data_IF_088792579384
#
_entry.id   IF_088792579384
#
_cell.length_a   1.000
_cell.length_b   1.000
_cell.length_c   1.000
_cell.angle_alpha   90.00
_cell.angle_beta   90.00
_cell.angle_gamma   90.00
#
_symmetry.space_group_name_H-M   'P 1'
#
loop_
_entity.id
_entity.type
_entity.pdbx_description
1 polymer ?
#
# COMPACT_ATOMS: atom_id res chain seq x y z
N UNK A 1 -9.00 13.49 3.39
CA UNK A 1 -7.20 13.29 3.68
C UNK A 1 -7.14 14.89 4.30
N UNK A 2 -5.90 14.79 5.38
CA UNK A 2 -5.95 16.21 6.10
C UNK A 2 -4.62 16.87 4.62
N UNK A 3 -3.69 16.05 4.52
CA UNK A 3 -2.85 15.84 3.85
C UNK A 3 -3.41 16.60 2.35
N UNK A 4 -4.53 16.65 1.60
CA UNK A 4 -5.14 17.12 0.26
C UNK A 4 -5.85 18.55 0.95
N UNK A 5 -5.99 18.36 2.07
CA UNK A 5 -6.68 19.82 2.76
C UNK A 5 -5.15 20.94 2.84
N UNK A 6 -4.29 20.17 3.19
CA UNK A 6 -2.89 21.17 3.52
C UNK A 6 -2.71 21.83 2.07
N UNK A 7 -2.68 21.24 1.04
CA UNK A 7 -2.60 21.44 -0.49
C UNK A 7 -3.70 22.54 -1.13
N UNK A 8 -4.65 22.17 -0.83
CA UNK A 8 -5.90 23.10 -1.26
C UNK A 8 -5.49 24.69 -0.17
N UNK A 9 -5.54 24.76 0.57
CA UNK A 9 -4.96 25.62 1.36
C UNK A 9 -3.76 26.57 1.00
N UNK A 10 -2.64 25.76 0.50
CA UNK A 10 -1.22 26.68 -0.10
C UNK A 10 -2.06 27.27 -1.15
N UNK A 11 -2.34 26.53 -2.12
CA UNK A 11 -2.78 27.06 -3.37
C UNK A 11 -4.22 28.37 -2.84
N UNK A 12 -4.90 28.24 -2.05
CA UNK A 12 -5.89 29.21 -1.60
C UNK A 12 -5.11 30.68 -0.90
N UNK A 13 -3.83 30.65 -0.50
CA UNK A 13 -3.34 31.53 0.02
C UNK A 13 -2.06 32.14 -0.72
N UNK A 14 -1.53 31.10 -1.36
CA UNK A 14 -0.43 31.72 -2.17
C UNK A 14 -0.76 31.65 -3.74
N UNK A 15 -1.90 31.34 -3.98
CA UNK A 15 -2.30 31.39 -5.33
C UNK A 15 -1.47 30.24 -5.86
N UNK A 16 -2.09 29.80 -7.40
CA UNK A 16 -2.01 28.68 -8.37
C UNK A 16 -0.06 28.59 -8.56
N UNK A 17 0.09 29.31 -8.84
CA UNK A 17 1.66 29.13 -9.21
C UNK A 17 3.14 28.59 -8.01
N UNK A 18 2.53 29.78 -7.02
CA UNK A 18 3.71 29.30 -5.98
C UNK A 18 3.32 28.24 -4.95
N UNK A 19 1.63 28.81 -4.75
CA UNK A 19 1.04 27.46 -3.75
C UNK A 19 1.74 25.60 -4.16
N UNK A 20 1.30 26.06 -5.83
CA UNK A 20 1.82 24.63 -6.34
C UNK A 20 3.27 23.98 -6.03
N UNK A 21 4.30 25.15 -6.56
CA UNK A 21 5.47 24.91 -6.03
C UNK A 21 6.06 24.65 -4.30
N UNK A 22 5.26 25.64 -3.61
CA UNK A 22 4.96 25.29 -2.10
C UNK A 22 4.55 23.56 -1.67
N UNK A 23 3.94 23.30 -2.43
CA UNK A 23 2.81 22.05 -1.94
C UNK A 23 3.46 20.54 -2.74
N UNK A 24 4.91 21.07 -3.51
CA UNK A 24 5.40 20.09 -5.01
C UNK A 24 4.80 18.64 -3.86
N UNK A 25 5.91 18.13 -2.58
CA UNK A 25 6.09 17.47 -2.01
C UNK A 25 4.90 17.05 -1.42
N UNK A 26 3.86 17.68 -1.01
CA UNK A 26 2.50 16.96 -0.48
C UNK A 26 1.82 16.36 -1.38
N UNK A 27 1.93 16.94 -2.95
CA UNK A 27 1.46 16.29 -3.82
C UNK A 27 1.98 14.78 -4.34
N UNK A 28 3.56 15.09 -4.34
CA UNK A 28 3.82 13.79 -4.72
C UNK A 28 3.56 12.60 -3.54
N UNK A 29 3.56 12.95 -2.30
CA UNK A 29 3.13 11.96 -1.25
C UNK A 29 1.53 11.61 -1.84
N UNK A 30 0.85 12.63 -2.14
CA UNK A 30 -0.60 11.90 -2.38
C UNK A 30 -0.70 11.30 -3.17
N UNK A 31 0.30 11.20 -4.45
CA UNK A 31 0.01 10.56 -5.57
C UNK A 31 0.99 8.81 -5.43
N UNK A 32 1.79 8.84 -4.70
CA UNK A 32 2.50 8.13 -3.82
C UNK A 32 1.73 7.28 -3.55
N UNK A 33 0.68 7.58 -2.52
CA UNK A 33 -0.27 6.60 -1.70
C UNK A 33 -1.35 6.43 -2.57
N UNK A 34 -1.41 6.85 -3.50
CA UNK A 34 -2.89 7.05 -4.23
C UNK A 34 -2.40 5.24 -5.52
N UNK A 35 -1.31 5.92 -5.80
CA UNK A 35 -0.20 4.56 -7.21
C UNK A 35 -0.12 3.52 -6.14
N UNK A 36 0.52 3.27 -4.65
CA UNK A 36 0.51 1.88 -3.91
C UNK A 36 -1.05 1.55 -3.42
N UNK A 37 -1.87 2.06 -3.23
CA UNK A 37 -3.40 1.73 -3.19
C UNK A 37 -3.64 0.91 -3.62
N UNK A 38 -3.66 1.75 -5.26
CA UNK A 38 -4.44 0.57 -6.36
C UNK A 38 -3.83 -0.84 -6.70
N UNK A 39 -2.32 -0.34 -6.61
CA UNK A 39 -1.80 -1.77 -6.63
C UNK A 39 -2.01 -2.91 -5.81
N UNK A 40 -1.97 -2.27 -4.17
CA UNK A 40 -2.21 -3.39 -3.15
C UNK A 40 -4.24 -3.70 -3.73
N UNK A 41 -5.02 -3.33 -3.97
CA UNK A 41 -6.14 -3.30 -4.40
C UNK A 41 -6.53 -4.43 -5.53
N UNK A 42 -5.17 -4.09 -6.81
CA UNK A 42 -6.14 -4.85 -7.83
C UNK A 42 -4.59 -6.08 -7.42
N UNK A 43 -3.68 -6.56 -6.90
CA UNK A 43 -2.96 -7.65 -6.25
C UNK A 43 -4.05 -8.26 -5.34
N UNK A 44 -4.61 -7.96 -4.58
CA UNK A 44 -5.52 -8.97 -3.55
C UNK A 44 -6.20 -9.71 -4.54
N UNK A 45 -7.05 -8.76 -5.32
CA UNK A 45 -8.19 -9.21 -6.18
C UNK A 45 -7.18 -10.42 -7.29
N UNK A 46 -5.74 -10.01 -7.81
CA UNK A 46 -5.56 -11.11 -8.09
C UNK A 46 -5.33 -12.66 -7.92
N UNK A 47 -4.83 -12.44 -6.13
CA UNK A 47 -4.30 -12.62 -5.00
C UNK A 47 -5.89 -13.87 -4.67
N UNK A 48 -6.81 -13.48 -4.67
CA UNK A 48 -7.67 -14.18 -4.38
C UNK A 48 -8.25 -15.14 -5.37
N UNK A 49 -7.82 -14.38 -6.70
CA UNK A 49 -8.70 -15.01 -7.94
C UNK A 49 -8.12 -16.25 -8.08
N UNK A 50 -6.17 -16.19 -7.66
CA UNK A 50 -5.05 -16.86 -8.07
C UNK A 50 -5.71 -18.20 -6.91
N UNK A 51 -5.63 -17.70 -5.49
CA UNK A 51 -6.33 -19.04 -4.40
C UNK A 51 -7.54 -19.78 -4.61
N UNK A 52 -8.58 -19.07 -5.31
CA UNK A 52 -9.83 -20.20 -5.87
C UNK A 52 -9.33 -21.02 -7.02
N UNK A 53 -8.29 -20.85 -7.68
CA UNK A 53 -8.14 -21.49 -8.65
C UNK A 53 -7.58 -22.74 -7.87
N UNK A 54 -6.38 -22.39 -7.17
CA UNK A 54 -5.53 -23.68 -6.78
C UNK A 54 -6.37 -24.38 -5.73
N UNK A 55 -7.25 -23.82 -5.01
CA UNK A 55 -8.04 -24.25 -3.94
C UNK A 55 -8.95 -25.87 -4.53
N UNK A 56 -8.98 -25.31 -5.99
CA UNK A 56 -9.73 -26.71 -6.72
C UNK A 56 -8.90 -27.71 -7.36
N UNK A 57 -7.81 -27.91 -6.85
CA UNK A 57 -6.62 -28.82 -7.25
C UNK A 57 -7.16 -30.10 -6.45
N UNK A 58 -7.01 -31.13 -7.00
CA UNK A 58 -7.53 -32.21 -5.44
C UNK A 58 -6.35 -32.97 -5.24
N UNK A 59 -5.23 -32.48 -6.01
CA UNK A 59 -4.16 -33.28 -5.27
C UNK A 59 -3.29 -32.36 -5.05
N UNK A 60 -2.62 -33.05 -3.13
CA UNK A 60 -2.43 -31.88 -1.97
C UNK A 60 -1.14 -31.41 -2.75
N UNK A 61 -0.22 -32.25 -3.19
CA UNK A 61 1.35 -31.67 -3.91
C UNK A 61 1.23 -31.11 -4.88
N UNK A 62 -0.03 -30.95 -5.68
CA UNK A 62 -0.04 -29.69 -6.75
C UNK A 62 -0.48 -28.80 -6.28
N UNK A 63 -1.39 -28.58 -4.96
CA UNK A 63 -2.01 -27.62 -4.44
C UNK A 63 -0.51 -26.72 -3.99
N UNK A 64 -0.20 -27.70 -2.84
CA UNK A 64 1.43 -27.18 -2.51
C UNK A 64 2.35 -26.09 -3.51
N UNK A 65 2.51 -27.05 -4.58
CA UNK A 65 3.33 -26.28 -5.51
C UNK A 65 2.36 -25.01 -6.30
N UNK A 66 1.38 -24.99 -6.18
CA UNK A 66 0.47 -24.00 -7.05
C UNK A 66 0.52 -22.98 -5.54
N UNK A 67 0.45 -23.09 -4.26
CA UNK A 67 0.43 -21.91 -3.47
C UNK A 67 1.71 -21.30 -3.22
N UNK A 68 3.25 -22.05 -3.60
CA UNK A 68 4.72 -21.91 -3.38
C UNK A 68 4.65 -21.12 -4.30
N UNK A 69 4.54 -21.49 -5.63
CA UNK A 69 5.04 -20.99 -7.12
C UNK A 69 4.09 -19.35 -7.57
N UNK A 70 2.63 -19.37 -7.02
CA UNK A 70 2.04 -18.59 -7.41
C UNK A 70 1.39 -17.96 -6.01
N UNK A 71 0.82 -18.13 -4.81
CA UNK A 71 0.38 -17.34 -4.24
C UNK A 71 1.34 -16.70 -3.46
N UNK A 72 2.47 -16.96 -2.76
CA UNK A 72 3.51 -16.71 -1.68
C UNK A 72 4.14 -15.38 -2.61
N UNK A 73 4.22 -15.55 -3.78
CA UNK A 73 4.75 -14.14 -4.73
C UNK A 73 3.75 -13.42 -4.94
N UNK A 74 2.90 -13.30 -5.00
CA UNK A 74 1.48 -11.76 -4.82
C UNK A 74 1.81 -11.66 -3.76
N UNK A 75 1.19 -12.52 -2.65
CA UNK A 75 1.62 -12.20 -1.18
C UNK A 75 3.16 -11.18 -0.88
N UNK A 76 3.91 -11.77 -1.58
CA UNK A 76 5.21 -10.48 -1.15
C UNK A 76 5.34 -9.42 -1.93
N UNK A 77 4.69 -9.32 -3.00
CA UNK A 77 4.13 -7.76 -3.91
C UNK A 77 3.71 -6.81 -3.07
N UNK A 78 2.20 -7.69 -2.56
CA UNK A 78 1.50 -6.89 -1.67
C UNK A 78 2.07 -6.39 -0.66
N UNK A 79 3.04 -7.20 -0.34
CA UNK A 79 4.11 -6.66 1.31
C UNK A 79 4.70 -5.66 1.02
N UNK A 80 5.25 -6.00 0.37
CA UNK A 80 6.30 -4.51 -0.82
C UNK A 80 5.88 -3.34 -0.25
N UNK A 81 4.05 -3.29 -0.96
CA UNK A 81 3.87 -2.38 -1.10
C UNK A 81 3.32 -1.34 0.47
N UNK A 82 2.57 -2.28 0.57
CA UNK A 82 2.43 -2.09 2.46
C UNK A 82 3.45 -1.43 2.95
N UNK A 83 5.21 -2.32 3.36
CA UNK A 83 5.46 -2.07 3.93
C UNK A 83 6.24 -0.10 3.50
N UNK A 84 6.12 0.06 2.01
CA UNK A 84 6.62 1.44 1.66
C UNK A 84 5.56 2.34 1.89
N UNK A 85 3.98 2.12 1.87
CA UNK A 85 3.25 2.49 2.40
C UNK A 85 3.06 2.91 4.28
N UNK A 86 3.46 1.77 4.83
CA UNK A 86 3.90 2.21 6.26
C UNK A 86 4.99 3.35 6.46
N UNK A 87 6.02 3.62 5.74
CA UNK A 87 6.89 4.83 5.88
C UNK A 87 6.09 5.73 6.12
N UNK A 88 5.13 5.88 5.01
CA UNK A 88 4.42 7.25 4.44
C UNK A 88 3.77 7.60 5.33
N UNK A 89 2.63 6.51 5.96
CA UNK A 89 1.77 7.04 6.93
C UNK A 89 2.16 7.43 7.91
N UNK A 90 1.35 8.66 8.94
CA UNK A 90 1.76 8.52 10.14
C UNK A 90 1.57 7.79 11.20
N UNK A 91 2.22 7.11 12.24
CA UNK A 91 1.87 5.98 13.25
C UNK A 91 0.16 6.66 14.11
N UNK A 92 -0.30 8.01 13.88
CA UNK A 92 -1.69 7.71 14.21
C UNK A 92 -2.78 7.09 13.86
N UNK A 93 -2.24 6.92 12.17
CA UNK A 93 -3.10 6.36 11.29
C UNK A 93 -3.38 5.30 10.95
N UNK A 94 -2.14 4.67 11.43
CA UNK A 94 -1.66 3.09 11.20
C UNK A 94 -2.35 2.16 12.55
N UNK A 95 -3.70 1.54 11.93
CA UNK A 95 -4.00 0.64 12.78
C UNK A 95 -3.58 -0.84 13.58
N UNK A 96 -2.68 -1.00 12.71
CA UNK A 96 -1.49 -2.05 13.25
C UNK A 96 -0.09 -1.59 14.22
N UNK A 97 0.22 -2.69 14.98
CA UNK A 97 1.57 -2.19 15.66
C UNK A 97 2.34 -2.43 14.33
N UNK A 98 3.54 -1.09 14.36
CA UNK A 98 4.23 -0.99 13.32
C UNK A 98 5.59 -1.57 13.49
N UNK A 99 6.15 -2.42 12.38
CA UNK A 99 7.18 -3.16 12.64
C UNK A 99 8.43 -3.21 13.31
N UNK A 100 9.11 -1.71 13.73
CA UNK A 100 9.87 -1.11 14.75
C UNK A 100 8.69 -0.94 16.15
N UNK A 101 7.79 -1.55 16.23
CA UNK A 101 7.46 -1.55 17.33
C UNK A 101 6.77 -3.21 17.91
N UNK A 102 7.12 -3.77 17.24
CA UNK A 102 7.26 -5.57 17.26
C UNK A 102 8.34 -5.75 17.34
N UNK A 103 9.45 -5.31 16.94
CA UNK A 103 10.69 -5.92 17.04
C UNK A 103 11.11 -5.17 18.29
N UNK A 104 11.23 -3.87 18.82
CA UNK A 104 11.77 -3.43 19.77
C UNK A 104 11.23 -2.80 21.08
N UNK A 105 9.69 -2.91 21.21
CA UNK A 105 8.81 -2.46 22.40
C UNK A 105 9.50 -3.70 23.20
N UNK A 106 10.01 -3.89 24.34
CA UNK A 106 10.27 -4.45 25.65
C UNK A 106 9.58 -3.91 26.59
#
# INVERSE_FOLDING_TARGET
SQLAKNVQNMVNIFGDVEGKQLSERNIKIIREIAERTNIIETGVEELVNARKQANKIESQREKAIAYHDTIAPKMETIRYQIDKLELVVSDELWTLPKYRELLFIR
#
